data_IF_025787755977
#
_entry.id   IF_025787755977
#
_cell.length_a   1.000
_cell.length_b   1.000
_cell.length_c   1.000
_cell.angle_alpha   90.00
_cell.angle_beta   90.00
_cell.angle_gamma   90.00
#
_symmetry.space_group_name_H-M   'P 1'
#
loop_
_entity.id
_entity.type
_entity.pdbx_description
1 polymer ?
#
# COMPACT_ATOMS: atom_id res chain seq x y z
N UNK A 1 12.88 11.30 18.29
CA UNK A 1 13.86 9.96 17.78
C UNK A 1 14.04 11.02 16.33
N UNK A 2 15.90 10.80 16.80
CA UNK A 2 16.56 11.19 15.73
C UNK A 2 16.38 10.20 14.51
N UNK A 3 16.04 10.98 13.26
CA UNK A 3 15.84 10.05 11.84
C UNK A 3 17.39 9.39 11.72
N UNK A 4 17.57 8.30 11.56
CA UNK A 4 18.61 7.46 11.06
C UNK A 4 18.60 6.58 10.00
N UNK A 5 19.55 7.10 9.26
CA UNK A 5 19.91 5.92 7.50
C UNK A 5 21.11 5.28 7.62
N UNK A 6 20.79 4.18 7.14
CA UNK A 6 21.90 3.21 7.17
C UNK A 6 22.07 3.06 5.38
N UNK A 7 23.29 2.84 5.22
CA UNK A 7 23.89 2.51 3.96
C UNK A 7 23.60 1.18 4.18
N UNK A 8 22.14 0.84 3.01
CA UNK A 8 22.03 -0.98 2.54
C UNK A 8 22.30 -1.09 0.90
N UNK A 9 23.16 -1.76 0.69
CA UNK A 9 23.96 -2.70 -0.31
C UNK A 9 22.42 -3.00 -1.09
N UNK A 10 22.46 -2.98 -2.18
CA UNK A 10 21.79 -3.81 -3.32
C UNK A 10 21.85 -4.91 -3.50
N UNK A 11 21.08 -5.96 -3.21
CA UNK A 11 21.49 -7.19 -3.18
C UNK A 11 20.51 -8.20 -4.70
N UNK A 12 19.31 -7.68 -5.12
CA UNK A 12 19.02 -8.05 -5.88
C UNK A 12 18.27 -6.96 -6.86
N UNK A 13 18.01 -6.89 -8.09
CA UNK A 13 17.00 -6.29 -8.80
C UNK A 13 15.90 -6.75 -9.55
N UNK A 14 14.69 -6.90 -10.37
CA UNK A 14 14.25 -8.26 -11.09
C UNK A 14 13.16 -6.83 -11.15
N UNK A 15 12.99 -7.22 -12.69
CA UNK A 15 11.95 -6.77 -13.23
C UNK A 15 10.42 -7.51 -13.35
N UNK A 16 9.39 -6.65 -12.67
CA UNK A 16 8.20 -7.31 -12.14
C UNK A 16 7.61 -6.89 -13.31
N UNK A 17 7.72 -5.84 -14.11
CA UNK A 17 6.74 -5.23 -15.30
C UNK A 17 7.60 -4.61 -16.02
N UNK A 18 7.30 -4.02 -17.27
CA UNK A 18 8.28 -3.28 -17.86
C UNK A 18 8.38 -1.89 -17.35
N UNK A 19 7.24 -1.35 -16.31
CA UNK A 19 7.33 0.13 -15.25
C UNK A 19 7.40 -0.30 -13.69
N UNK A 20 7.94 -1.37 -13.61
CA UNK A 20 8.15 -1.73 -12.15
C UNK A 20 9.31 -3.07 -12.22
N UNK A 21 10.34 -2.35 -11.10
CA UNK A 21 11.28 -3.42 -10.54
C UNK A 21 11.00 -3.38 -9.04
N UNK A 22 11.72 -4.86 -8.63
CA UNK A 22 11.60 -5.02 -7.13
C UNK A 22 13.05 -5.16 -6.79
N UNK A 23 13.36 -4.25 -5.70
CA UNK A 23 14.56 -4.88 -5.20
C UNK A 23 14.94 -5.10 -3.60
N UNK A 24 15.87 -6.14 -3.70
CA UNK A 24 16.13 -6.54 -2.35
C UNK A 24 17.26 -5.74 -1.53
N UNK A 25 17.20 -5.84 -0.72
CA UNK A 25 18.81 -5.10 0.32
C UNK A 25 19.01 -6.36 0.92
N UNK A 26 20.52 -6.33 1.27
CA UNK A 26 20.99 -6.96 2.28
C UNK A 26 21.26 -6.26 3.41
N UNK A 27 20.94 -6.74 4.40
CA UNK A 27 21.13 -6.74 5.40
C UNK A 27 21.73 -6.82 6.67
N UNK A 28 23.35 -6.10 6.31
CA UNK A 28 24.25 -6.75 7.65
C UNK A 28 23.35 -7.10 8.78
N UNK A 29 24.94 -8.05 9.93
CA UNK A 29 24.17 -8.72 10.75
C UNK A 29 23.72 -8.06 12.11
N UNK A 30 24.59 -7.23 11.99
CA UNK A 30 24.56 -5.83 13.02
C UNK A 30 23.34 -4.84 13.20
N UNK A 31 22.31 -5.31 11.70
CA UNK A 31 21.29 -4.47 11.76
C UNK A 31 20.13 -4.97 11.77
N UNK A 32 20.43 -6.75 11.56
CA UNK A 32 18.76 -7.78 11.57
C UNK A 32 18.37 -7.51 12.50
N UNK A 33 18.11 -6.90 13.96
CA UNK A 33 17.49 -6.54 14.35
C UNK A 33 16.39 -5.47 14.40
N UNK A 34 17.18 -4.19 14.85
CA UNK A 34 16.64 -2.70 13.72
C UNK A 34 15.40 -3.02 12.78
N UNK A 35 16.12 -3.93 11.52
CA UNK A 35 15.49 -4.48 10.29
C UNK A 35 14.62 -4.83 10.67
N UNK A 36 13.84 -5.71 11.70
CA UNK A 36 12.82 -6.78 11.94
C UNK A 36 11.39 -5.82 11.51
N UNK A 37 10.42 -6.42 10.82
CA UNK A 37 9.71 -6.01 10.07
C UNK A 37 7.87 -6.36 10.62
N UNK A 38 6.83 -5.97 10.20
CA UNK A 38 5.49 -6.73 10.82
C UNK A 38 5.73 -6.71 8.73
N UNK A 39 4.44 -7.55 8.07
CA UNK A 39 3.43 -7.48 7.11
C UNK A 39 2.90 -6.28 6.96
N UNK A 40 3.37 -5.60 5.51
CA UNK A 40 2.63 -4.24 5.56
C UNK A 40 3.53 -2.94 6.07
N UNK A 41 4.54 -2.96 6.13
CA UNK A 41 5.39 -1.70 6.79
C UNK A 41 6.13 -1.57 5.42
N UNK A 42 7.13 -0.66 5.80
CA UNK A 42 7.50 0.68 4.88
C UNK A 42 9.07 0.66 4.99
N UNK A 43 9.98 0.69 3.98
CA UNK A 43 11.33 1.47 4.08
C UNK A 43 11.21 3.10 3.95
N UNK A 44 11.40 4.13 4.08
CA UNK A 44 11.98 5.20 3.59
C UNK A 44 13.60 5.14 2.98
N UNK A 45 13.67 5.47 1.61
CA UNK A 45 14.71 5.26 0.88
C UNK A 45 15.11 6.84 0.43
N UNK A 46 16.89 7.38 1.28
CA UNK A 46 16.68 8.67 0.32
C UNK A 46 18.47 8.25 -0.66
N UNK A 47 18.73 9.20 -1.95
CA UNK A 47 19.88 9.46 -2.21
C UNK A 47 19.82 10.38 -2.93
N UNK A 48 20.76 10.79 -3.74
CA UNK A 48 21.11 12.07 -4.39
C UNK A 48 20.83 12.18 -5.25
N UNK A 49 20.22 12.57 -6.50
CA UNK A 49 19.74 12.62 -7.91
C UNK A 49 19.91 14.27 -8.39
N UNK A 50 20.86 14.29 -9.02
CA UNK A 50 20.99 15.75 -9.71
C UNK A 50 21.36 16.48 -8.54
N UNK A 51 21.86 16.55 -7.94
CA UNK A 51 22.37 17.87 -6.92
C UNK A 51 21.25 17.65 -5.78
N UNK A 52 20.27 17.18 -5.87
CA UNK A 52 18.79 16.95 -4.77
C UNK A 52 19.04 15.82 -3.77
N UNK A 53 18.44 16.17 -2.81
CA UNK A 53 18.34 15.01 -1.87
C UNK A 53 17.29 14.36 -2.05
N UNK A 54 16.44 13.49 -2.32
CA UNK A 54 15.48 12.53 -2.50
C UNK A 54 14.80 11.53 -1.74
N UNK A 55 13.50 11.63 -1.13
CA UNK A 55 13.32 10.78 -0.03
C UNK A 55 11.96 10.30 -0.55
N UNK A 56 11.91 8.80 -0.37
CA UNK A 56 10.74 7.82 -1.33
C UNK A 56 10.11 6.94 -0.25
N UNK A 57 9.34 6.69 0.27
CA UNK A 57 8.84 5.40 1.06
C UNK A 57 8.17 4.40 0.19
N UNK A 58 8.41 3.37 0.46
CA UNK A 58 7.81 2.00 -0.22
C UNK A 58 7.81 1.15 0.60
N UNK A 59 6.32 -0.13 0.18
CA UNK A 59 5.83 -0.78 1.29
C UNK A 59 7.13 -1.99 0.80
N UNK A 60 6.77 -2.75 2.41
CA UNK A 60 8.04 -3.91 2.08
C UNK A 60 6.43 -4.92 1.02
N UNK A 61 7.21 -6.04 0.30
CA UNK A 61 6.32 -6.62 -0.55
C UNK A 61 6.93 -8.14 -0.30
N UNK A 62 7.77 -8.61 0.44
CA UNK A 62 8.18 -9.71 0.86
C UNK A 62 7.51 -10.05 2.32
N UNK A 63 7.39 -11.23 2.85
CA UNK A 63 6.88 -11.82 4.36
C UNK A 63 8.46 -11.59 5.02
N UNK A 64 8.02 -10.88 6.30
CA UNK A 64 9.02 -11.03 7.46
C UNK A 64 9.60 -12.36 7.53
N UNK A 65 8.35 -13.23 7.31
CA UNK A 65 9.38 -15.20 7.24
C UNK A 65 10.31 -15.45 6.13
N UNK A 66 10.18 -14.46 5.47
CA UNK A 66 11.15 -14.89 4.07
C UNK A 66 12.48 -14.21 4.27
N UNK A 67 12.54 -13.87 5.65
CA UNK A 67 14.17 -12.90 5.75
C UNK A 67 15.10 -11.99 4.85
N UNK A 68 14.08 -11.21 4.13
CA UNK A 68 14.16 -10.79 2.78
C UNK A 68 13.75 -9.38 2.83
N UNK A 69 14.04 -8.23 2.49
CA UNK A 69 13.81 -6.77 2.59
C UNK A 69 13.38 -6.48 1.28
N UNK A 70 12.40 -6.57 0.62
CA UNK A 70 12.36 -6.22 -0.93
C UNK A 70 11.04 -5.64 -0.75
N UNK A 71 11.33 -4.18 -1.45
CA UNK A 71 10.57 -3.37 -2.47
C UNK A 71 10.00 -3.52 -3.68
N UNK A 72 8.86 -2.88 -3.92
CA UNK A 72 8.72 -2.68 -5.82
C UNK A 72 8.55 -1.31 -6.05
N UNK A 73 8.93 -0.95 -6.91
CA UNK A 73 9.38 0.06 -7.30
C UNK A 73 8.52 0.83 -8.96
N UNK A 74 7.10 0.87 -8.73
CA UNK A 74 6.53 1.64 -10.20
C UNK A 74 7.02 2.69 -10.80
N UNK A 75 7.43 2.45 -12.11
CA UNK A 75 7.38 4.25 -12.23
C UNK A 75 6.43 4.81 -12.59
N UNK A 76 6.61 6.40 -12.10
CA UNK A 76 5.82 7.58 -12.37
C UNK A 76 6.12 8.13 -13.03
N UNK A 77 5.39 8.74 -14.05
CA UNK A 77 5.65 9.51 -15.15
C UNK A 77 6.25 11.20 -14.20
N UNK A 78 7.64 11.01 -15.15
CA UNK A 78 8.24 12.77 -14.12
C UNK A 78 8.90 11.99 -12.88
N UNK A 79 8.57 11.12 -12.56
CA UNK A 79 9.18 10.90 -10.75
C UNK A 79 10.78 10.38 -10.73
N UNK A 80 11.53 11.33 -10.26
CA UNK A 80 12.88 11.11 -9.83
C UNK A 80 13.23 9.95 -9.44
N UNK A 81 12.78 9.87 -8.42
CA UNK A 81 13.45 8.34 -7.72
C UNK A 81 12.72 7.09 -8.44
N UNK A 82 11.74 6.94 -8.81
CA UNK A 82 11.00 5.56 -9.59
C UNK A 82 12.04 5.72 -10.71
N UNK A 83 12.01 6.95 -11.60
CA UNK A 83 12.89 6.79 -13.06
C UNK A 83 14.12 6.04 -12.78
N UNK A 84 14.44 6.67 -11.87
CA UNK A 84 16.31 6.10 -11.23
C UNK A 84 16.18 4.63 -10.59
N UNK A 85 15.46 4.42 -9.86
CA UNK A 85 14.71 2.91 -9.26
C UNK A 85 15.01 1.69 -10.56
N UNK A 86 14.40 2.28 -12.25
CA UNK A 86 13.65 1.49 -12.98
C UNK A 86 15.08 1.55 -13.81
N UNK A 87 16.09 2.59 -13.86
CA UNK A 87 16.86 2.88 -15.26
C UNK A 87 18.01 2.43 -15.25
N UNK A 88 18.84 3.35 -13.97
CA UNK A 88 20.13 3.60 -13.49
C UNK A 88 20.78 2.71 -12.70
N UNK A 89 19.45 2.01 -11.52
CA UNK A 89 19.51 1.77 -9.81
C UNK A 89 20.19 0.49 -10.41
N UNK A 90 21.24 -0.27 -10.02
CA UNK A 90 22.23 -1.56 -10.34
C UNK A 90 22.41 -2.64 -9.16
N UNK A 91 22.39 -3.85 -9.30
CA UNK A 91 22.79 -4.74 -8.05
C UNK A 91 24.43 -4.33 -7.55
N UNK A 92 24.80 -4.20 -6.40
CA UNK A 92 25.67 -4.06 -5.93
C UNK A 92 25.85 -2.38 -5.10
N UNK A 93 24.98 -1.24 -5.98
CA UNK A 93 24.77 0.26 -5.47
C UNK A 93 24.21 0.42 -3.92
N UNK A 94 24.23 1.27 -3.22
CA UNK A 94 23.87 1.54 -1.89
C UNK A 94 22.94 2.63 -2.09
N UNK A 95 21.78 2.10 -1.22
CA UNK A 95 21.04 3.63 -0.45
C UNK A 95 20.73 3.77 0.89
N UNK A 96 20.55 4.73 0.96
CA UNK A 96 20.49 5.45 2.78
C UNK A 96 18.89 5.03 2.86
N UNK A 97 18.88 3.93 3.73
CA UNK A 97 17.42 3.25 4.21
C UNK A 97 17.07 3.44 5.70
N UNK A 98 15.89 4.01 5.87
CA UNK A 98 15.91 3.77 7.60
C UNK A 98 14.91 2.09 7.18
N UNK A 99 14.91 2.16 9.01
CA UNK A 99 14.42 1.14 9.47
C UNK A 99 12.88 1.11 9.08
N UNK A 100 12.22 -0.34 9.14
CA UNK A 100 10.95 -0.31 8.56
C UNK A 100 9.82 0.37 9.82
N UNK A 101 9.06 1.21 9.10
CA UNK A 101 8.12 1.96 9.78
C UNK A 101 6.22 1.59 9.26
N UNK A 102 5.23 1.82 9.97
CA UNK A 102 3.97 1.59 9.43
C UNK A 102 3.25 0.75 10.27
N UNK A 103 1.93 1.11 10.16
CA UNK A 103 0.88 0.39 10.33
C UNK A 103 -0.14 -0.56 10.04
N UNK A 104 -0.21 -0.69 8.92
CA UNK A 104 -0.95 -1.71 7.96
C UNK A 104 -0.53 -2.63 7.85
N UNK A 105 -1.04 -3.23 8.98
CA UNK A 105 -0.76 -4.69 8.98
C UNK A 105 -2.16 -4.52 10.09
N UNK A 106 -1.84 -6.12 10.71
CA UNK A 106 -2.87 -7.16 11.68
C UNK A 106 -1.60 -8.14 12.57
N UNK A 107 -1.99 -7.87 13.99
CA UNK A 107 -1.45 -8.84 14.50
C UNK A 107 -2.30 -10.76 14.26
N UNK A 108 -1.03 -11.74 13.89
CA UNK A 108 -1.28 -12.65 13.16
C UNK A 108 -1.25 -13.91 14.34
N UNK A 109 -1.57 -14.81 14.63
CA UNK A 109 -2.15 -15.94 15.65
C UNK A 109 -2.17 -16.89 15.22
N UNK A 110 -1.51 -18.65 14.75
CA UNK A 110 -1.68 -19.90 14.10
C UNK A 110 -2.83 -20.07 14.46
N UNK A 111 -3.70 -19.83 15.57
CA UNK A 111 -4.62 -20.27 16.18
C UNK A 111 -5.93 -19.76 15.81
N UNK A 112 -5.98 -18.30 14.93
CA UNK A 112 -6.53 -17.36 14.03
C UNK A 112 -7.36 -18.17 12.77
N UNK A 113 -8.60 -18.14 12.98
CA UNK A 113 -9.57 -18.66 11.89
C UNK A 113 -10.67 -17.36 11.04
N UNK A 114 -9.68 -16.62 10.65
CA UNK A 114 -9.89 -15.47 10.08
C UNK A 114 -10.21 -15.54 8.54
N UNK A 115 -11.43 -14.51 8.45
CA UNK A 115 -11.39 -13.78 6.66
C UNK A 115 -11.08 -13.31 6.37
N UNK A 116 -9.73 -13.09 5.37
CA UNK A 116 -9.47 -11.77 5.09
C UNK A 116 -9.52 -11.25 3.73
N UNK A 117 -10.41 -9.79 3.58
CA UNK A 117 -10.30 -9.45 1.83
C UNK A 117 -9.29 -8.11 1.56
N UNK A 118 -8.74 -7.94 0.61
CA UNK A 118 -8.05 -6.86 0.08
C UNK A 118 -8.46 -6.28 -1.28
N UNK A 119 -8.60 -4.85 -1.36
CA UNK A 119 -8.70 -4.65 -2.54
C UNK A 119 -7.15 -3.86 -2.66
N UNK A 120 -6.54 -3.99 -3.58
CA UNK A 120 -5.72 -3.43 -4.17
C UNK A 120 -5.35 -3.00 -5.94
N UNK A 121 -4.58 -2.39 -6.03
CA UNK A 121 -5.01 -1.62 -7.55
C UNK A 121 -3.30 -0.66 -7.65
N UNK A 122 -2.89 -1.63 -8.77
CA UNK A 122 -1.39 -1.35 -9.16
C UNK A 122 -0.62 -1.37 -8.24
N UNK A 123 0.53 -0.39 -7.81
CA UNK A 123 1.77 -0.34 -7.13
C UNK A 123 0.85 -1.02 -5.47
N UNK A 124 -0.41 -0.44 -5.56
CA UNK A 124 -1.16 -1.14 -3.67
C UNK A 124 -1.04 -2.57 -3.54
N UNK A 125 -0.46 -3.18 -4.32
CA UNK A 125 0.15 -4.82 -4.18
C UNK A 125 0.76 -4.95 -2.97
N UNK A 126 2.15 -4.23 -3.47
CA UNK A 126 3.26 -4.23 -2.11
C UNK A 126 2.89 -4.64 -0.94
N UNK A 127 1.96 -3.55 -0.12
CA UNK A 127 2.26 -3.85 1.34
C UNK A 127 1.20 -5.46 1.41
N UNK A 128 -0.06 -5.12 0.22
CA UNK A 128 -0.64 -6.41 0.56
C UNK A 128 -0.41 -8.00 0.39
N UNK A 129 0.54 -7.66 -0.37
CA UNK A 129 1.14 -9.41 -0.93
C UNK A 129 2.17 -9.75 0.34
N UNK A 130 2.59 -8.89 0.46
CA UNK A 130 3.59 -8.90 2.30
C UNK A 130 2.54 -9.42 3.34
N UNK A 131 1.41 -9.21 3.28
CA UNK A 131 0.12 -9.36 4.24
C UNK A 131 -0.32 -10.88 3.88
N UNK A 132 -1.07 -11.11 2.96
CA UNK A 132 -0.95 -12.22 2.12
C UNK A 132 -0.15 -13.62 2.60
N UNK A 133 1.00 -13.11 1.93
CA UNK A 133 2.04 -14.11 2.11
C UNK A 133 2.43 -14.79 3.58
N UNK A 134 2.13 -13.54 4.71
CA UNK A 134 2.22 -13.98 5.74
C UNK A 134 1.36 -15.00 6.39
N UNK A 135 -0.06 -14.17 6.67
CA UNK A 135 -1.33 -14.60 6.82
C UNK A 135 -1.50 -16.14 6.31
N UNK A 136 -1.27 -16.21 5.20
CA UNK A 136 -1.65 -17.50 4.85
C UNK A 136 -0.33 -18.68 5.48
N UNK A 137 0.66 -18.30 5.51
CA UNK A 137 1.96 -19.67 6.42
C UNK A 137 1.57 -19.20 7.88
N UNK A 138 1.06 -17.90 8.26
CA UNK A 138 1.35 -18.12 10.22
C UNK A 138 0.04 -18.74 10.38
N UNK A 139 -1.57 -18.50 9.61
CA UNK A 139 -2.71 -18.77 9.99
C UNK A 139 -3.13 -19.98 9.42
N UNK A 140 -3.09 -21.07 9.48
CA UNK A 140 -3.50 -22.36 8.72
C UNK A 140 -4.98 -22.63 8.59
N UNK A 141 -6.03 -22.03 9.65
CA UNK A 141 -7.28 -21.88 9.08
C UNK A 141 -7.92 -20.68 8.56
N UNK A 142 -7.11 -19.57 8.56
CA UNK A 142 -7.35 -18.90 7.63
C UNK A 142 -7.63 -18.74 6.04
N UNK A 143 -8.32 -18.16 5.43
CA UNK A 143 -8.70 -17.64 3.96
C UNK A 143 -8.37 -16.41 3.62
N UNK A 144 -8.16 -15.64 2.87
CA UNK A 144 -7.54 -14.78 2.42
C UNK A 144 -7.98 -14.57 0.47
N UNK A 145 -9.00 -13.17 0.70
CA UNK A 145 -9.61 -12.90 -0.90
C UNK A 145 -8.61 -11.81 -1.18
N UNK A 146 -8.32 -11.87 -2.43
CA UNK A 146 -7.78 -10.70 -3.09
C UNK A 146 -8.49 -10.18 -4.42
N UNK A 147 -8.68 -8.84 -4.27
CA UNK A 147 -9.91 -8.39 -5.33
C UNK A 147 -8.44 -7.25 -5.91
N UNK A 148 -8.02 -7.56 -7.30
CA UNK A 148 -6.59 -7.13 -7.90
C UNK A 148 -6.64 -6.48 -9.09
N UNK A 149 -7.07 -4.21 -9.02
CA UNK A 149 -7.12 -4.44 -9.91
C UNK A 149 -6.09 -3.58 -10.86
N UNK A 150 -6.21 -3.29 -12.28
CA UNK A 150 -4.99 -3.21 -13.16
C UNK A 150 -5.43 -3.00 -14.23
N UNK A 151 -4.74 -2.12 -15.27
CA UNK A 151 -5.00 -1.54 -16.55
C UNK A 151 -4.88 -2.98 -17.54
N UNK A 152 -4.37 -3.57 -17.64
CA UNK A 152 -3.74 -5.17 -18.35
C UNK A 152 -3.26 -5.96 -18.08
N UNK A 153 -3.40 -7.33 -18.12
CA UNK A 153 -2.73 -8.32 -17.43
C UNK A 153 -1.27 -8.26 -17.51
N UNK A 154 -0.47 -7.67 -18.55
CA UNK A 154 1.02 -7.27 -18.48
C UNK A 154 1.52 -6.03 -17.71
N UNK A 155 0.53 -5.26 -16.92
CA UNK A 155 0.60 -4.42 -15.94
C UNK A 155 0.70 -5.04 -14.50
N UNK A 156 0.12 -6.45 -14.13
CA UNK A 156 0.21 -6.96 -13.08
C UNK A 156 1.62 -7.22 -12.54
N UNK A 157 2.00 -6.52 -11.08
CA UNK A 157 2.73 -6.22 -10.78
C UNK A 157 2.86 -7.82 -9.37
N UNK A 158 4.01 -8.52 -9.91
CA UNK A 158 3.82 -10.14 -9.01
C UNK A 158 3.18 -11.26 -9.61
N UNK A 159 2.53 -11.16 -10.85
CA UNK A 159 1.86 -12.09 -11.06
C UNK A 159 1.85 -13.44 -11.38
N UNK A 160 3.02 -13.95 -11.65
CA UNK A 160 3.67 -15.15 -11.38
C UNK A 160 3.55 -15.51 -9.79
N UNK A 161 4.01 -14.80 -8.83
CA UNK A 161 3.88 -14.87 -7.45
C UNK A 161 2.50 -15.16 -6.98
N UNK A 162 1.69 -14.62 -7.18
CA UNK A 162 0.58 -14.04 -7.31
C UNK A 162 -0.35 -16.09 -7.11
N UNK A 163 -0.22 -15.87 -8.74
CA UNK A 163 -0.55 -17.72 -9.53
C UNK A 163 0.10 -18.87 -8.49
N UNK A 164 1.42 -18.29 -8.31
CA UNK A 164 2.13 -19.54 -7.44
C UNK A 164 1.47 -19.79 -5.89
N UNK A 165 0.62 -18.19 -5.39
CA UNK A 165 0.21 -18.53 -4.00
C UNK A 165 -0.75 -19.05 -4.09
N UNK A 166 -1.77 -18.97 -5.30
CA UNK A 166 -3.06 -19.40 -5.72
C UNK A 166 -2.83 -20.99 -5.42
N UNK A 167 -2.11 -21.32 -6.18
CA UNK A 167 -1.87 -22.81 -6.32
C UNK A 167 -1.34 -23.29 -5.19
N UNK A 168 -0.57 -22.65 -4.49
CA UNK A 168 -0.07 -23.37 -3.29
C UNK A 168 -1.18 -23.54 -1.81
N UNK A 169 -2.02 -22.50 -2.14
CA UNK A 169 -2.86 -22.03 -0.76
C UNK A 169 -4.27 -22.60 -2.07
N UNK A 170 -4.81 -23.46 -2.61
CA UNK A 170 -5.62 -23.18 -3.57
C UNK A 170 -7.48 -23.28 -2.88
N UNK A 171 -7.52 -23.81 -1.44
CA UNK A 171 -8.60 -24.06 -0.91
C UNK A 171 -8.19 -22.90 0.47
N UNK A 172 -7.73 -21.88 -0.04
CA UNK A 172 -7.67 -20.51 1.53
C UNK A 172 -7.15 -19.62 0.70
N UNK A 173 -6.64 -19.14 -0.80
CA UNK A 173 -6.43 -18.03 -1.53
C UNK A 173 -7.55 -17.84 -2.89
N UNK A 174 -7.99 -16.66 -2.40
CA UNK A 174 -9.00 -16.67 -3.97
C UNK A 174 -8.45 -15.26 -4.19
N UNK A 175 -8.30 -15.02 -5.93
CA UNK A 175 -7.54 -13.96 -6.42
C UNK A 175 -8.63 -14.18 -7.67
N UNK A 176 -9.04 -12.61 -7.33
CA UNK A 176 -9.78 -11.93 -8.50
C UNK A 176 -8.96 -10.60 -9.45
N UNK A 177 -8.49 -11.08 -10.40
CA UNK A 177 -8.48 -9.94 -11.45
C UNK A 177 -9.35 -8.91 -12.05
N UNK A 178 -9.05 -8.00 -11.70
CA UNK A 178 -10.24 -6.29 -12.45
C UNK A 178 -9.10 -5.66 -13.31
N UNK A 179 -9.09 -5.97 -14.80
CA UNK A 179 -9.22 -5.29 -16.00
C UNK A 179 -9.40 -4.09 -16.07
N UNK A 180 -9.01 -3.04 -16.40
CA UNK A 180 -9.92 -2.04 -16.71
C UNK A 180 -9.81 -1.08 -18.23
N UNK A 181 -8.53 -1.80 -18.96
CA UNK A 181 -7.86 -1.41 -20.63
C UNK A 181 -8.23 -2.73 -21.28
N UNK A 182 -8.19 -4.21 -20.63
CA UNK A 182 -8.09 -5.30 -21.45
C UNK A 182 -9.51 -6.21 -21.29
N UNK A 183 -9.90 -6.17 -22.23
CA UNK A 183 -11.14 -7.10 -22.46
C UNK A 183 -10.89 -8.94 -21.30
N UNK A 184 -11.63 -9.49 -20.48
CA UNK A 184 -11.79 -10.82 -19.98
C UNK A 184 -13.18 -11.10 -20.64
N UNK A 185 -13.09 -12.65 -20.64
CA UNK A 185 -14.36 -13.39 -20.63
C UNK A 185 -15.33 -13.13 -19.97
N UNK A 186 -14.76 -12.49 -19.03
CA UNK A 186 -16.52 -12.69 -17.40
C UNK A 186 -16.53 -10.86 -17.46
N UNK A 187 -17.60 -10.16 -17.15
CA UNK A 187 -17.93 -8.68 -17.24
C UNK A 187 -17.36 -8.73 -15.77
N UNK A 188 -17.20 -9.61 -14.91
CA UNK A 188 -16.54 -9.64 -13.34
C UNK A 188 -15.24 -8.97 -13.52
N UNK A 189 -14.74 -9.68 -14.51
CA UNK A 189 -12.96 -9.60 -14.27
C UNK A 189 -12.68 -7.85 -15.18
N UNK A 190 -13.78 -7.66 -15.79
CA UNK A 190 -13.23 -6.57 -16.57
C UNK A 190 -13.86 -4.94 -15.95
N UNK A 191 -13.18 -4.08 -15.50
CA UNK A 191 -13.86 -2.48 -15.74
C UNK A 191 -12.67 -1.94 -14.53
N UNK A 192 -13.11 -1.27 -13.47
CA UNK A 192 -12.11 -0.84 -12.01
C UNK A 192 -13.25 -1.40 -11.22
N UNK A 193 -12.28 -0.83 -9.86
CA UNK A 193 -13.01 -1.24 -8.70
C UNK A 193 -13.84 -0.22 -8.08
N UNK A 194 -14.75 -0.10 -8.36
CA UNK A 194 -15.97 0.97 -8.08
C UNK A 194 -17.42 0.44 -7.73
N UNK A 195 -18.49 1.08 -7.00
CA UNK A 195 -19.51 0.97 -6.63
C UNK A 195 -20.43 -0.24 -7.32
N UNK A 196 -20.48 -0.13 -8.57
CA UNK A 196 -20.70 -1.20 -9.26
C UNK A 196 -20.22 -2.46 -9.63
N UNK A 197 -19.12 -2.48 -9.29
CA UNK A 197 -18.16 -3.76 -9.12
C UNK A 197 -18.23 -4.16 -7.92
N UNK A 198 -18.32 -3.40 -6.90
CA UNK A 198 -18.21 -3.86 -5.39
C UNK A 198 -19.42 -4.57 -4.62
N UNK A 199 -20.49 -3.97 -5.65
CA UNK A 199 -22.08 -4.60 -5.85
C UNK A 199 -21.99 -5.85 -6.58
N UNK A 200 -21.73 -6.13 -7.71
CA UNK A 200 -21.16 -7.50 -8.31
C UNK A 200 -20.25 -8.58 -7.82
N UNK A 201 -19.18 -7.93 -7.07
CA UNK A 201 -18.64 -8.93 -6.08
C UNK A 201 -19.27 -9.59 -5.15
N UNK A 202 -20.91 -9.10 -4.42
CA UNK A 202 -21.21 -9.61 -3.50
C UNK A 202 -21.61 -11.05 -3.65
N UNK A 203 -21.44 -11.12 -4.68
CA UNK A 203 -22.05 -12.42 -5.59
C UNK A 203 -21.22 -13.53 -4.86
N UNK A 204 -20.00 -13.15 -4.92
CA UNK A 204 -18.54 -13.96 -4.11
C UNK A 204 -18.37 -13.58 -3.07
N UNK A 205 -18.45 -12.53 -2.28
CA UNK A 205 -17.91 -12.23 -1.38
C UNK A 205 -19.23 -11.43 -0.41
N UNK A 206 -19.10 -12.34 0.73
CA UNK A 206 -20.21 -12.05 1.85
C UNK A 206 -19.13 -10.71 2.70
N UNK A 207 -19.32 -9.73 2.22
CA UNK A 207 -18.60 -8.38 2.94
C UNK A 207 -18.25 -8.49 4.41
N UNK A 208 -19.85 -9.14 5.14
CA UNK A 208 -19.59 -8.70 6.28
C UNK A 208 -19.74 -9.83 7.57
N UNK A 209 -19.19 -10.81 6.51
CA UNK A 209 -18.34 -12.41 7.30
C UNK A 209 -16.60 -12.01 7.01
N UNK A 210 -16.37 -10.71 6.67
CA UNK A 210 -14.86 -10.45 6.45
C UNK A 210 -14.30 -10.19 7.73
N UNK A 211 -13.24 -10.50 8.57
CA UNK A 211 -12.76 -9.79 9.66
C UNK A 211 -11.92 -8.76 9.44
N UNK A 212 -11.24 -9.02 8.89
CA UNK A 212 -10.05 -8.02 8.39
C UNK A 212 -9.95 -7.44 6.49
N UNK A 213 -9.82 -6.19 6.81
CA UNK A 213 -10.29 -5.77 5.49
C UNK A 213 -8.87 -4.54 5.02
N UNK A 214 -8.02 -5.02 3.65
CA UNK A 214 -7.02 -4.40 3.28
C UNK A 214 -7.35 -3.26 2.14
N UNK A 215 -6.80 -1.88 1.87
CA UNK A 215 -7.48 -1.57 0.90
C UNK A 215 -6.02 -0.70 0.43
N UNK A 216 -5.42 -0.82 -0.44
CA UNK A 216 -4.13 -0.12 -1.26
C UNK A 216 -4.24 0.38 -2.71
N UNK A 217 -4.29 0.89 -3.35
CA UNK A 217 -4.35 1.50 -4.61
C UNK A 217 -4.20 3.33 -4.52
N UNK A 218 -5.33 3.61 -5.65
CA UNK A 218 -5.74 5.59 -5.77
C UNK A 218 -6.35 5.22 -4.87
N UNK A 219 -6.14 7.11 -4.68
CA UNK A 219 -7.09 7.29 -3.41
C UNK A 219 -8.76 7.71 -3.91
N UNK A 220 -9.19 7.45 -5.34
CA UNK A 220 -10.44 7.18 -5.58
C UNK A 220 -11.10 6.26 -5.68
N UNK A 221 -10.07 4.76 -5.52
CA UNK A 221 -10.41 3.64 -5.60
C UNK A 221 -10.77 3.88 -3.93
N UNK A 222 -9.94 3.83 -2.67
CA UNK A 222 -9.64 3.68 -1.61
C UNK A 222 -10.59 4.16 -1.11
N UNK A 223 -11.19 5.65 -1.44
CA UNK A 223 -12.91 5.71 -0.66
C UNK A 223 -14.23 5.72 -1.51
N UNK A 224 -13.90 4.92 -2.63
CA UNK A 224 -15.02 4.26 -3.12
C UNK A 224 -15.56 3.19 -2.39
N UNK A 225 -14.14 2.29 -2.58
CA UNK A 225 -14.30 1.03 -1.23
C UNK A 225 -14.68 1.26 0.80
N UNK A 226 -14.17 2.24 1.08
CA UNK A 226 -14.44 2.67 2.41
C UNK A 226 -15.50 2.99 2.39
N UNK A 227 -16.42 3.91 2.12
CA UNK A 227 -17.70 4.48 1.60
C UNK A 227 -18.58 2.85 1.70
N UNK A 228 -18.34 2.26 0.78
CA UNK A 228 -19.11 1.13 0.21
C UNK A 228 -19.52 0.34 1.19
N UNK A 229 -18.04 0.07 2.49
CA UNK A 229 -18.14 -0.65 3.26
C UNK A 229 -18.55 -0.06 4.35
N UNK A 230 -18.29 0.99 4.25
CA UNK A 230 -19.34 1.80 5.51
C UNK A 230 -21.19 2.11 5.68
N UNK A 231 -21.41 2.12 3.96
CA UNK A 231 -22.60 2.01 3.69
C UNK A 231 -23.06 0.40 3.76
N UNK A 232 -22.13 -0.79 4.29
CA UNK A 232 -22.92 -1.94 4.57
C UNK A 232 -22.69 -2.01 6.20
N UNK A 233 -22.41 -1.41 6.73
CA UNK A 233 -22.22 -1.23 8.48
C UNK A 233 -21.21 -2.01 8.70
N UNK A 234 -19.81 -2.36 7.94
CA UNK A 234 -18.94 -2.70 8.37
C UNK A 234 -18.23 -2.23 9.32
N UNK A 235 -17.96 -2.75 10.46
CA UNK A 235 -17.13 -1.55 11.80
C UNK A 235 -15.74 -1.13 11.21
N UNK A 236 -15.35 0.03 11.36
CA UNK A 236 -14.34 0.52 11.06
C UNK A 236 -12.97 -0.22 11.52
N UNK A 237 -12.81 -0.29 12.91
CA UNK A 237 -11.99 -0.98 13.33
C UNK A 237 -11.50 -2.72 12.04
N UNK A 238 -12.39 -3.07 11.68
CA UNK A 238 -11.76 -4.17 10.52
C UNK A 238 -11.03 -3.32 9.27
N UNK A 239 -11.44 -2.25 8.47
CA UNK A 239 -11.11 -1.64 7.58
C UNK A 239 -9.89 -0.86 7.68
N UNK A 240 -8.95 -1.31 6.92
CA UNK A 240 -7.39 -1.19 7.07
C UNK A 240 -6.72 -0.30 5.68
N UNK A 241 -6.47 0.56 5.57
CA UNK A 241 -6.38 1.60 4.19
C UNK A 241 -5.06 2.40 4.55
N UNK A 242 -4.07 2.36 3.25
CA UNK A 242 -2.79 2.90 3.31
C UNK A 242 -2.87 3.64 1.72
N UNK A 243 -2.74 4.81 1.89
CA UNK A 243 -2.52 6.34 0.76
C UNK A 243 -1.35 6.01 0.51
N UNK A 244 -0.99 6.31 -0.85
CA UNK A 244 0.57 6.78 -1.60
C UNK A 244 0.32 7.60 -2.23
N UNK A 245 0.61 8.55 -1.77
CA UNK A 245 0.98 9.96 -1.59
C UNK A 245 1.71 10.16 -2.89
N UNK A 246 1.79 9.86 -4.28
CA UNK A 246 2.46 10.92 -5.20
C UNK A 246 2.99 12.09 -5.41
N UNK A 247 4.60 12.34 -5.27
CA UNK A 247 4.56 13.75 -5.17
C UNK A 247 4.68 14.21 -6.52
N UNK A 248 3.76 15.37 -6.74
CA UNK A 248 2.89 15.86 -8.05
C UNK A 248 1.92 15.71 -8.42
N UNK A 249 0.99 14.87 -7.69
CA UNK A 249 -0.37 15.00 -7.87
C UNK A 249 -0.96 16.49 -7.26
N UNK A 250 -1.07 17.79 -7.97
CA UNK A 250 -2.34 18.90 -7.76
C UNK A 250 -2.84 18.22 -6.68
N UNK A 251 -3.41 18.51 -5.76
CA UNK A 251 -4.32 18.41 -4.53
C UNK A 251 -5.64 18.37 -5.68
N UNK A 252 -6.05 17.57 -6.27
CA UNK A 252 -7.41 17.56 -6.68
C UNK A 252 -8.20 18.07 -5.23
N UNK A 253 -8.64 19.85 -5.20
CA UNK A 253 -9.19 20.16 -4.29
C UNK A 253 -10.08 19.25 -3.58
N UNK A 254 -9.99 18.81 -2.39
CA UNK A 254 -11.10 18.04 -1.47
C UNK A 254 -12.25 19.69 -1.28
N UNK A 255 -12.46 19.40 -2.09
CA UNK A 255 -13.75 20.24 -2.42
C UNK A 255 -14.87 19.73 -0.77
N UNK A 256 -15.07 20.55 0.15
CA UNK A 256 -15.96 20.12 1.37
C UNK A 256 -17.16 19.77 1.22
N UNK A 257 -17.38 17.99 1.28
CA UNK A 257 -18.35 18.02 1.62
C UNK A 257 -18.30 18.19 3.30
N UNK A 258 -18.17 19.00 3.89
CA UNK A 258 -18.74 19.20 4.91
C UNK A 258 -19.66 20.24 4.95
N UNK A 259 -21.22 19.87 5.16
CA UNK A 259 -21.82 20.67 5.30
C UNK A 259 -22.08 22.01 6.41
N UNK A 260 -22.39 23.31 5.83
CA UNK A 260 -22.45 24.51 6.39
C UNK A 260 -22.91 24.03 8.07
N UNK A 261 -21.97 23.92 9.21
CA UNK A 261 -22.05 24.27 10.59
C UNK A 261 -20.74 24.76 10.70
N UNK A 262 -21.16 25.83 11.45
CA UNK A 262 -19.61 26.79 12.42
C UNK A 262 -18.83 27.94 11.57
N UNK A 263 -19.37 29.18 11.78
CA UNK A 263 -18.62 30.71 10.95
C UNK A 263 -17.61 30.62 12.22
N UNK A 264 -17.13 30.27 13.22
CA UNK A 264 -16.35 30.68 14.31
C UNK A 264 -14.75 31.09 13.71
N UNK A 265 -13.95 31.70 14.79
CA UNK A 265 -12.48 31.79 14.05
C UNK A 265 -12.03 30.81 13.31
N UNK A 266 -11.14 30.76 12.90
CA UNK A 266 -10.02 29.55 12.42
C UNK A 266 -8.62 29.93 12.50
N UNK A 267 -7.59 29.49 12.73
CA UNK A 267 -6.44 29.58 12.77
C UNK A 267 -5.51 28.58 11.29
N UNK A 268 -4.98 29.50 10.93
CA UNK A 268 -4.39 28.98 9.60
C UNK A 268 -2.82 28.69 9.83
N UNK A 269 -2.73 27.16 9.93
CA UNK A 269 -2.01 26.27 10.36
C UNK A 269 -0.89 25.96 9.10
N UNK A 270 0.58 26.15 8.73
CA UNK A 270 1.02 25.77 8.04
C UNK A 270 2.15 24.46 8.76
N UNK A 271 1.98 23.49 8.01
CA UNK A 271 3.00 22.82 8.54
C UNK A 271 3.70 21.84 7.55
N UNK A 272 5.27 22.24 7.91
CA UNK A 272 6.09 21.90 7.01
C UNK A 272 6.83 20.20 7.65
N UNK A 273 6.87 19.57 6.84
CA UNK A 273 7.62 17.70 6.74
C UNK A 273 8.53 17.27 5.34
N UNK A 274 9.43 17.50 5.66
CA UNK A 274 10.41 16.82 4.70
C UNK A 274 10.36 17.66 3.50
N UNK A 275 10.52 19.08 3.54
CA UNK A 275 10.12 19.86 2.59
C UNK A 275 9.24 20.30 2.28
N UNK A 276 7.69 19.71 2.87
CA UNK A 276 6.42 19.89 1.91
C UNK A 276 5.71 20.88 3.51
N UNK A 277 4.68 22.24 2.74
CA UNK A 277 4.05 22.61 3.44
C UNK A 277 3.11 22.16 3.07
N UNK A 278 1.91 21.66 4.28
CA UNK A 278 0.85 21.53 4.22
C UNK A 278 0.24 22.77 4.64
N UNK A 279 -1.14 23.21 4.23
CA UNK A 279 -1.83 24.41 4.96
C UNK A 279 -2.98 23.98 5.10
N UNK A 280 -3.58 24.23 6.49
CA UNK A 280 -4.99 23.42 6.65
C UNK A 280 -5.81 24.84 8.06
N UNK A 281 -6.62 25.15 7.71
CA UNK A 281 -7.80 25.47 8.72
C UNK A 281 -7.88 24.89 9.73
N UNK A 282 -7.13 25.26 11.13
CA UNK A 282 -8.37 24.78 12.03
C UNK A 282 -9.07 25.59 13.25
N UNK A 283 -10.26 25.24 13.54
CA UNK A 283 -11.22 25.98 14.17
C UNK A 283 -10.91 26.12 15.65
N UNK A 284 -10.23 27.71 16.34
CA UNK A 284 -10.07 27.63 17.50
C UNK A 284 -11.31 26.81 18.66
N UNK A 285 -12.11 26.46 18.27
CA UNK A 285 -13.10 25.92 18.79
C UNK A 285 -13.22 24.44 19.58
N UNK A 286 -12.27 23.45 18.34
CA UNK A 286 -12.14 22.16 18.27
C UNK A 286 -11.29 21.95 19.28
N UNK A 287 -11.67 20.59 19.55
CA UNK A 287 -10.32 20.02 20.68
C UNK A 287 -9.57 18.74 20.10
N UNK A 288 -9.54 19.31 18.88
CA UNK A 288 -8.23 18.42 17.80
C UNK A 288 -7.43 19.07 18.23
N UNK A 289 -6.38 18.75 17.88
CA UNK A 289 -4.68 18.45 18.15
C UNK A 289 -4.34 19.11 16.96
N UNK A 290 -3.26 19.70 16.72
CA UNK A 290 -2.32 19.96 15.35
C UNK A 290 -2.20 18.68 14.69
N UNK A 291 -1.65 17.90 15.66
CA UNK A 291 -1.13 16.22 15.03
C UNK A 291 -2.46 15.82 14.42
N UNK A 292 -3.14 15.84 15.31
CA UNK A 292 -4.52 15.09 14.47
C UNK A 292 -5.41 15.63 13.44
N UNK A 293 -4.88 16.85 13.12
CA UNK A 293 -5.79 17.59 12.14
C UNK A 293 -4.18 17.52 10.96
N UNK A 294 -3.14 16.96 11.31
CA UNK A 294 -2.55 16.77 10.18
C UNK A 294 -2.13 15.41 9.56
N UNK A 295 -3.11 14.56 10.33
CA UNK A 295 -3.04 12.93 9.93
C UNK A 295 -4.05 13.00 8.79
#
# INVERSE_FOLDING_TARGET
MSIHFYPLRIKKINKETDQCVSVEFEIPESLVNSFQFKQGQSLTMRTNLSGEEVRRTYSLCSSPLDKKWKVAIKKVESGLFSSFANEDLKEGDELDVMEPVGKFYTELNPTNKKKYLAFAAGSGITPVISIIKTALRTEPQSTFTLVYGNRSRSSIIFFEELEGLKNKFIDRFSFINVLSRERTETPLNFGRIDIGKLTDLEKLIDYKKMDEIFICGPEEMIFCVKNFLEQKEIPERKIHFELFTTSGQKKSEIRNLKSEIDSGPASKITVKVDGRSFDFDLSLNSDITILDAAL
#
